data_IF_461793011448
#
_entry.id   IF_461793011448
#
_cell.length_a   1.000
_cell.length_b   1.000
_cell.length_c   1.000
_cell.angle_alpha   90.00
_cell.angle_beta   90.00
_cell.angle_gamma   90.00
#
_symmetry.space_group_name_H-M   'P 1'
#
loop_
_entity.id
_entity.type
_entity.pdbx_description
1 polymer ?
#
# COMPACT_ATOMS: atom_id res chain seq x y z
N UNK A 1 -21.28 1.73 53.22
CA UNK A 1 -22.20 1.85 51.89
C UNK A 1 -21.51 1.46 50.65
N UNK A 2 -21.60 0.17 50.72
CA UNK A 2 -20.84 -0.76 49.58
C UNK A 2 -19.99 -0.15 48.54
N UNK A 3 -19.03 -0.26 48.24
CA UNK A 3 -18.42 0.11 47.01
C UNK A 3 -18.24 -1.05 46.00
N UNK A 4 -18.89 -2.44 45.85
CA UNK A 4 -18.89 -3.22 45.41
C UNK A 4 -20.16 -3.56 44.64
N UNK A 5 -21.21 -2.76 44.32
CA UNK A 5 -22.32 -2.99 43.58
C UNK A 5 -22.94 -1.30 42.63
N UNK A 6 -22.29 -0.41 42.08
CA UNK A 6 -22.24 -0.10 41.08
C UNK A 6 -22.28 -0.89 39.40
N UNK A 7 -23.57 -1.58 39.39
CA UNK A 7 -23.47 -2.47 38.00
C UNK A 7 -23.37 -1.59 36.98
N UNK A 8 -22.87 -1.85 36.49
CA UNK A 8 -22.46 -0.51 35.16
C UNK A 8 -23.85 -0.84 34.08
N UNK A 9 -24.32 0.32 33.43
CA UNK A 9 -25.36 0.58 32.50
C UNK A 9 -25.42 -0.67 32.00
N UNK A 10 -26.70 -1.14 31.70
CA UNK A 10 -26.61 -2.34 30.59
C UNK A 10 -26.44 -2.09 28.88
N UNK A 11 -26.57 -0.77 28.85
CA UNK A 11 -25.79 -0.42 27.61
C UNK A 11 -24.50 -0.15 27.11
N UNK A 12 -23.84 -0.26 28.49
CA UNK A 12 -22.19 -0.04 28.37
C UNK A 12 -21.50 -1.30 28.57
N UNK A 13 -22.31 -2.46 29.14
CA UNK A 13 -22.02 -3.90 28.91
C UNK A 13 -22.39 -4.43 27.39
N UNK A 14 -23.50 -4.21 27.09
CA UNK A 14 -23.96 -4.78 25.64
C UNK A 14 -22.72 -3.72 24.39
N UNK A 15 -22.56 -2.39 25.01
CA UNK A 15 -21.40 -2.15 23.88
C UNK A 15 -19.79 -2.74 23.81
N UNK A 16 -19.85 -2.96 25.28
CA UNK A 16 -18.14 -4.25 25.44
C UNK A 16 -18.45 -4.94 24.85
N UNK A 17 -19.63 -6.43 24.55
CA UNK A 17 -19.58 -7.26 24.32
C UNK A 17 -19.77 -7.24 22.86
N UNK A 18 -20.27 -5.85 22.26
CA UNK A 18 -20.34 -6.08 20.72
C UNK A 18 -18.93 -5.54 20.31
N UNK A 19 -18.04 -4.92 20.77
CA UNK A 19 -16.90 -4.00 20.92
C UNK A 19 -16.02 -5.60 20.26
N UNK A 20 -16.33 -6.37 21.44
CA UNK A 20 -15.52 -8.27 21.26
C UNK A 20 -15.82 -8.41 20.36
N UNK A 21 -16.97 -8.78 20.26
CA UNK A 21 -17.60 -9.57 18.95
C UNK A 21 -16.91 -8.42 17.42
N UNK A 22 -16.71 -7.61 17.38
CA UNK A 22 -16.45 -6.67 16.15
C UNK A 22 -14.75 -6.95 15.91
N UNK A 23 -13.98 -6.83 17.20
CA UNK A 23 -12.54 -7.05 17.05
C UNK A 23 -12.48 -8.71 16.63
N UNK A 24 -13.24 -9.51 17.04
CA UNK A 24 -13.11 -11.03 16.76
C UNK A 24 -13.48 -11.02 15.00
N UNK A 25 -14.67 -10.36 14.28
CA UNK A 25 -14.86 -10.38 13.32
C UNK A 25 -14.04 -9.79 12.15
N UNK A 26 -13.26 -8.87 12.96
CA UNK A 26 -12.32 -8.08 12.58
C UNK A 26 -11.02 -8.83 11.89
N UNK A 27 -10.52 -9.75 12.89
CA UNK A 27 -9.50 -10.43 13.35
C UNK A 27 -9.89 -12.18 12.21
N UNK A 28 -10.89 -12.16 12.23
CA UNK A 28 -11.52 -13.52 10.81
C UNK A 28 -11.18 -12.94 9.84
N UNK A 29 -11.94 -11.53 9.59
CA UNK A 29 -12.11 -10.89 7.85
C UNK A 29 -10.75 -10.96 7.80
N UNK A 30 -9.36 -10.76 8.36
CA UNK A 30 -7.82 -10.84 8.32
C UNK A 30 -7.46 -12.44 7.72
N UNK A 31 -7.97 -13.14 8.70
CA UNK A 31 -7.67 -14.58 8.49
C UNK A 31 -8.29 -14.81 6.93
N UNK A 32 -9.44 -14.52 6.93
CA UNK A 32 -9.83 -14.95 5.61
C UNK A 32 -9.90 -14.16 4.32
N UNK A 33 -9.01 -13.09 4.67
CA UNK A 33 -8.80 -13.02 2.96
C UNK A 33 -6.91 -13.21 3.21
N UNK A 34 -6.59 -14.07 3.95
CA UNK A 34 -4.97 -14.70 4.02
C UNK A 34 -5.22 -15.61 3.09
N UNK A 35 -6.30 -16.45 2.49
CA UNK A 35 -6.59 -17.70 1.60
C UNK A 35 -7.59 -17.11 0.43
N UNK A 36 -7.87 -17.19 -1.11
CA UNK A 36 -8.56 -17.06 -1.85
C UNK A 36 -9.20 -17.26 -1.85
N UNK A 37 -9.77 -19.05 -1.35
CA UNK A 37 -10.94 -19.63 -1.03
C UNK A 37 -11.99 -18.89 0.16
N UNK A 38 -11.45 -18.52 0.96
CA UNK A 38 -11.81 -17.40 2.05
C UNK A 38 -12.25 -16.33 2.28
N UNK A 39 -11.70 -15.52 0.88
CA UNK A 39 -11.11 -14.20 0.91
C UNK A 39 -13.07 -13.33 0.51
N UNK A 40 -13.79 -14.11 -0.08
CA UNK A 40 -15.12 -13.42 0.17
C UNK A 40 -15.89 -13.64 1.32
N UNK A 41 -15.70 -14.46 1.51
CA UNK A 41 -16.25 -14.53 3.48
C UNK A 41 -15.27 -13.65 4.42
N UNK A 42 -14.04 -13.54 4.04
CA UNK A 42 -13.30 -12.61 5.16
C UNK A 42 -14.26 -11.01 5.15
N UNK A 43 -14.06 -10.81 3.68
CA UNK A 43 -14.68 -9.17 3.71
C UNK A 43 -15.98 -9.32 4.19
N UNK A 44 -16.96 -10.18 4.02
CA UNK A 44 -18.36 -10.29 4.55
C UNK A 44 -18.00 -10.54 6.29
N UNK A 45 -17.36 -11.13 6.82
CA UNK A 45 -17.10 -10.63 8.63
C UNK A 45 -16.46 -9.85 8.44
N UNK A 46 -15.94 -8.53 7.58
CA UNK A 46 -15.25 -7.37 8.34
C UNK A 46 -16.75 -6.24 7.92
N UNK A 47 -17.70 -6.23 6.94
CA UNK A 47 -18.68 -5.98 6.90
C UNK A 47 -19.68 -5.66 8.21
N UNK A 48 -20.17 -7.10 8.37
CA UNK A 48 -20.48 -7.75 10.02
C UNK A 48 -19.89 -6.78 10.86
N UNK A 49 -18.90 -6.48 11.11
CA UNK A 49 -17.93 -6.64 12.02
C UNK A 49 -18.05 -4.86 12.49
N UNK A 50 -18.04 -4.20 11.26
CA UNK A 50 -18.36 -2.79 11.30
C UNK A 50 -19.43 -2.09 11.23
N UNK A 51 -20.50 -3.05 11.11
CA UNK A 51 -22.05 -3.11 11.12
C UNK A 51 -22.33 -3.05 12.84
N UNK A 52 -21.99 -3.92 13.52
CA UNK A 52 -21.90 -4.09 14.97
C UNK A 52 -21.37 -3.17 15.61
N UNK A 53 -20.43 -2.51 15.45
CA UNK A 53 -19.48 -2.00 15.77
C UNK A 53 -20.11 -0.31 15.97
N UNK A 54 -20.75 0.02 14.53
CA UNK A 54 -21.23 1.31 14.58
C UNK A 54 -22.67 1.17 15.03
N UNK A 55 -23.36 0.62 15.38
CA UNK A 55 -24.64 -0.01 16.25
C UNK A 55 -24.66 0.28 17.28
N UNK A 56 -23.83 -0.57 18.00
CA UNK A 56 -23.59 -0.28 18.98
C UNK A 56 -23.30 1.13 19.93
N UNK A 57 -22.28 1.56 18.92
CA UNK A 57 -21.84 2.88 19.20
C UNK A 57 -23.04 3.85 19.19
N UNK A 58 -23.68 4.40 18.06
CA UNK A 58 -24.75 4.98 18.09
C UNK A 58 -25.59 4.40 19.11
N UNK A 59 -26.04 3.26 19.29
CA UNK A 59 -26.98 3.31 20.18
C UNK A 59 -26.62 3.89 21.67
N UNK A 60 -25.42 3.35 22.52
CA UNK A 60 -24.75 4.19 24.05
C UNK A 60 -25.12 5.57 23.13
N UNK A 61 -24.39 6.46 22.22
CA UNK A 61 -24.94 7.82 22.17
C UNK A 61 -25.87 7.73 22.45
N UNK A 62 -26.87 7.79 21.34
CA UNK A 62 -28.38 8.36 21.40
C UNK A 62 -28.74 7.73 23.06
N UNK A 63 -28.76 6.47 23.61
CA UNK A 63 -29.31 6.35 24.84
C UNK A 63 -28.37 7.19 26.17
N UNK A 64 -27.94 8.13 25.93
CA UNK A 64 -26.88 8.71 27.19
C UNK A 64 -26.43 10.49 26.86
N UNK A 65 -26.99 10.37 25.80
CA UNK A 65 -26.60 12.00 25.22
C UNK A 65 -27.96 13.04 26.12
N UNK A 66 -26.77 13.77 26.70
CA UNK A 66 -27.41 14.83 27.45
C UNK A 66 -27.86 16.16 27.10
N UNK A 67 -28.48 15.91 26.20
CA UNK A 67 -29.42 16.93 25.35
C UNK A 67 -30.23 16.31 24.08
N UNK A 68 -30.35 17.19 22.96
CA UNK A 68 -31.27 16.56 22.04
C UNK A 68 -30.93 15.34 21.46
N UNK A 69 -31.66 14.32 21.91
CA UNK A 69 -31.54 12.86 20.98
C UNK A 69 -31.72 12.96 19.53
N UNK A 70 -32.47 13.39 19.17
CA UNK A 70 -32.80 13.58 17.63
C UNK A 70 -32.25 14.84 17.37
N UNK A 71 -31.48 15.89 17.29
CA UNK A 71 -30.17 16.35 16.83
C UNK A 71 -29.42 15.76 16.68
N UNK A 72 -28.97 14.47 17.53
CA UNK A 72 -27.71 13.84 17.56
C UNK A 72 -27.94 12.87 16.59
N UNK A 73 -28.58 12.47 16.53
CA UNK A 73 -29.21 11.35 15.94
C UNK A 73 -29.08 11.71 14.25
N UNK A 74 -29.51 13.10 13.64
CA UNK A 74 -29.53 13.91 12.88
C UNK A 74 -28.06 14.39 12.58
N UNK A 75 -27.51 14.51 12.98
CA UNK A 75 -25.65 14.89 12.87
C UNK A 75 -25.19 13.47 12.12
N UNK A 76 -25.51 12.49 13.29
CA UNK A 76 -24.52 11.08 12.98
C UNK A 76 -25.18 10.50 11.51
N UNK A 77 -26.57 10.56 10.99
CA UNK A 77 -26.89 10.37 9.82
C UNK A 77 -26.82 10.91 9.09
N UNK A 78 -26.39 12.73 8.91
CA UNK A 78 -25.79 13.27 8.17
C UNK A 78 -24.79 13.02 7.66
N UNK A 79 -23.30 12.63 9.03
CA UNK A 79 -22.49 12.55 8.98
C UNK A 79 -21.95 11.33 8.34
N UNK A 80 -22.87 9.90 8.18
CA UNK A 80 -22.45 8.90 7.42
C UNK A 80 -23.12 9.20 6.01
N UNK A 81 -23.92 9.58 5.44
CA UNK A 81 -25.09 9.87 4.46
C UNK A 81 -23.94 10.87 3.32
N UNK A 82 -22.95 11.66 4.11
CA UNK A 82 -22.25 12.41 3.64
C UNK A 82 -21.27 10.93 3.11
N UNK A 83 -20.63 11.09 3.91
CA UNK A 83 -19.39 9.71 3.61
C UNK A 83 -19.82 9.17 2.45
N UNK A 84 -20.96 7.84 2.99
CA UNK A 84 -21.42 7.22 1.22
C UNK A 84 -21.96 7.85 0.75
N UNK A 85 -22.56 9.09 0.42
CA UNK A 85 -22.41 9.48 -1.00
C UNK A 85 -21.49 10.18 -1.39
N UNK A 86 -20.46 9.72 -1.06
CA UNK A 86 -19.27 10.61 -1.51
C UNK A 86 -18.51 9.25 -1.98
N UNK A 87 -17.91 8.30 -1.07
CA UNK A 87 -17.60 7.05 -0.54
C UNK A 87 -17.88 6.22 -1.74
N UNK A 88 -19.21 5.87 -1.90
CA UNK A 88 -19.94 4.97 -2.98
C UNK A 88 -19.74 4.84 -4.49
N UNK A 89 -19.99 6.43 -4.55
CA UNK A 89 -19.48 6.77 -6.01
C UNK A 89 -17.93 6.70 -6.78
N UNK A 90 -17.06 6.85 -5.56
CA UNK A 90 -15.74 6.33 -5.99
C UNK A 90 -15.11 5.40 -6.03
N UNK A 91 -15.21 4.66 -5.11
CA UNK A 91 -14.81 3.04 -4.83
C UNK A 91 -15.62 2.43 -6.17
N UNK A 92 -17.16 2.86 -6.56
CA UNK A 92 -17.53 2.05 -8.22
C UNK A 92 -17.06 2.56 -9.31
N UNK A 93 -16.26 3.76 -9.33
CA UNK A 93 -15.58 4.20 -10.48
C UNK A 93 -13.94 3.95 -11.14
N UNK A 94 -13.19 3.96 -9.60
CA UNK A 94 -12.29 3.93 -10.00
C UNK A 94 -11.36 2.74 -10.30
N UNK A 95 -10.69 2.75 -11.58
CA UNK A 95 -10.35 1.67 -11.97
C UNK A 95 -9.26 0.83 -11.10
N UNK A 96 -8.96 -0.37 -11.47
CA UNK A 96 -7.67 -1.22 -10.68
C UNK A 96 -6.33 -0.59 -10.45
N UNK A 97 -6.15 -0.04 -11.81
CA UNK A 97 -4.67 0.89 -12.39
C UNK A 97 -4.95 1.72 -11.03
N UNK A 98 -5.72 2.74 -10.79
CA UNK A 98 -5.70 3.92 -9.54
C UNK A 98 -5.84 3.54 -8.52
N UNK A 99 -6.38 2.25 -7.89
CA UNK A 99 -6.35 1.92 -6.59
C UNK A 99 -5.24 2.22 -5.48
N UNK A 100 -3.71 2.06 -5.98
CA UNK A 100 -2.81 2.57 -5.08
C UNK A 100 -2.95 3.88 -4.72
N UNK A 101 -3.14 4.87 -5.56
CA UNK A 101 -3.43 6.40 -4.85
C UNK A 101 -4.83 6.63 -4.30
N UNK A 102 -5.94 5.74 -4.69
CA UNK A 102 -7.15 5.58 -4.17
C UNK A 102 -6.78 5.35 -2.10
N UNK A 103 -6.21 3.95 -2.25
CA UNK A 103 -5.83 3.67 -1.01
C UNK A 103 -5.08 5.01 -0.18
N UNK A 104 -3.78 5.64 -0.74
CA UNK A 104 -3.21 6.68 -0.46
C UNK A 104 -4.01 7.71 0.30
N UNK A 105 -5.18 8.07 -0.41
CA UNK A 105 -6.02 9.16 -0.35
C UNK A 105 -6.98 8.20 0.51
N UNK A 106 -7.45 7.32 1.27
CA UNK A 106 -8.29 6.70 2.16
C UNK A 106 -7.44 7.14 3.30
N UNK A 107 -6.21 6.56 3.55
CA UNK A 107 -5.60 6.84 4.79
C UNK A 107 -5.66 8.31 5.42
N UNK A 108 -5.60 9.00 4.45
CA UNK A 108 -5.46 10.95 4.81
C UNK A 108 -6.64 11.02 5.44
N UNK A 109 -8.08 10.08 5.25
CA UNK A 109 -9.28 10.86 6.07
C UNK A 109 -8.95 10.37 7.29
N UNK A 110 -8.50 8.79 7.25
CA UNK A 110 -8.12 8.67 9.21
C UNK A 110 -7.30 9.08 9.76
N UNK A 111 -6.00 9.76 8.79
CA UNK A 111 -5.06 10.80 9.88
C UNK A 111 -5.94 11.79 10.39
N UNK A 112 -6.91 12.51 9.61
CA UNK A 112 -7.72 13.81 9.49
C UNK A 112 -8.80 13.48 10.80
N UNK A 113 -9.28 12.15 10.84
CA UNK A 113 -10.10 11.88 11.81
C UNK A 113 -9.75 11.71 13.54
N UNK A 114 -8.54 11.15 13.17
CA UNK A 114 -7.63 10.73 14.39
C UNK A 114 -7.25 12.64 15.30
N UNK A 115 -6.81 13.40 14.01
CA UNK A 115 -6.70 14.92 14.69
C UNK A 115 -8.36 15.58 15.24
N UNK A 116 -9.01 14.78 14.54
CA UNK A 116 -10.13 15.88 15.03
C UNK A 116 -10.57 15.20 16.26
N UNK A 117 -10.13 14.17 16.27
CA UNK A 117 -10.90 13.55 17.76
C UNK A 117 -10.04 13.85 18.89
N UNK A 118 -8.37 13.74 18.33
CA UNK A 118 -7.87 14.94 19.80
C UNK A 118 -7.59 15.95 19.93
N UNK A 119 -8.05 16.51 19.18
CA UNK A 119 -8.57 17.97 18.95
C UNK A 119 -9.86 18.01 20.29
N UNK A 120 -10.91 17.27 19.67
CA UNK A 120 -11.87 16.92 20.53
C UNK A 120 -12.06 16.57 21.93
N UNK A 121 -10.81 15.52 21.95
CA UNK A 121 -10.50 15.15 23.23
C UNK A 121 -10.08 15.99 23.88
N UNK A 122 -9.10 16.72 23.47
CA UNK A 122 -8.99 17.65 24.50
C UNK A 122 -9.53 19.15 24.95
N UNK A 123 -11.03 19.60 24.05
CA UNK A 123 -11.73 20.98 24.11
C UNK A 123 -12.57 19.78 25.13
N UNK A 124 -12.92 18.83 25.32
CA UNK A 124 -14.04 17.90 26.57
C UNK A 124 -12.94 18.07 27.86
N UNK A 125 -11.51 17.34 27.82
CA UNK A 125 -10.70 17.39 28.88
C UNK A 125 -9.70 18.45 28.87
N UNK A 126 -9.65 19.74 28.82
CA UNK A 126 -8.65 20.56 28.57
C UNK A 126 -7.51 20.51 29.87
N UNK A 127 -7.29 19.28 30.15
CA UNK A 127 -6.38 18.72 31.60
C UNK A 127 -7.00 18.27 33.14
N UNK A 128 -6.80 17.45 33.87
CA UNK A 128 -7.81 17.22 34.85
C UNK A 128 -6.17 17.87 35.68
N UNK A 129 -7.12 17.89 37.45
CA UNK A 129 -6.06 17.65 38.58
C UNK A 129 -5.99 16.57 38.89
N UNK A 130 -4.94 15.72 38.24
CA UNK A 130 -5.02 14.10 38.90
C UNK A 130 -3.63 13.92 37.86
N UNK A 131 -2.85 12.62 38.68
CA UNK A 131 -1.97 11.84 37.70
C UNK A 131 -2.30 11.40 36.67
N UNK A 132 -3.12 10.83 36.27
CA UNK A 132 -3.51 10.83 34.95
C UNK A 132 -3.51 11.75 33.59
N UNK A 133 -3.37 13.32 33.80
CA UNK A 133 -3.30 14.60 33.05
C UNK A 133 -2.47 14.11 32.08
N UNK A 134 -1.18 13.97 32.45
CA UNK A 134 0.37 13.81 31.73
C UNK A 134 -0.13 12.22 30.61
N UNK A 135 -0.64 11.71 31.07
CA UNK A 135 -1.29 10.17 30.68
C UNK A 135 -2.38 10.72 29.06
N UNK A 136 -3.53 10.89 29.47
CA UNK A 136 -4.45 11.29 28.89
C UNK A 136 -3.62 12.36 27.86
N UNK A 137 -3.41 13.36 27.97
CA UNK A 137 -2.41 14.74 27.18
C UNK A 137 -1.92 13.87 26.29
N UNK A 138 -0.63 13.24 26.96
CA UNK A 138 0.08 12.71 26.33
C UNK A 138 -0.25 11.72 24.64
N UNK A 139 -1.37 11.24 25.10
CA UNK A 139 -2.06 9.81 24.04
C UNK A 139 -2.62 11.20 23.23
N UNK A 140 -3.46 12.40 23.81
CA UNK A 140 -3.70 13.65 22.48
C UNK A 140 -2.44 13.62 21.52
N UNK A 141 -1.70 14.17 22.18
CA UNK A 141 -0.52 14.72 21.82
C UNK A 141 -0.31 13.78 20.59
N UNK A 142 0.04 12.28 21.11
CA UNK A 142 0.46 11.33 19.83
C UNK A 142 -0.68 11.01 18.93
N UNK A 143 -1.95 11.15 18.60
CA UNK A 143 -3.58 11.16 18.38
C UNK A 143 -2.62 11.94 17.20
N UNK A 144 -2.92 13.09 17.67
CA UNK A 144 -2.80 14.59 16.77
C UNK A 144 -1.30 13.70 16.25
N UNK A 145 -0.27 14.08 16.33
CA UNK A 145 0.83 14.04 16.01
C UNK A 145 1.03 13.04 14.40
N UNK A 146 0.98 11.64 14.88
CA UNK A 146 0.49 10.25 14.02
C UNK A 146 -0.54 10.91 13.04
N UNK A 147 -1.64 11.43 13.28
CA UNK A 147 -2.84 11.74 12.94
C UNK A 147 -2.30 12.47 11.61
N UNK A 148 -1.66 13.74 11.99
CA UNK A 148 -1.35 14.66 10.91
C UNK A 148 -0.22 14.50 9.93
N UNK A 149 0.88 13.44 10.42
CA UNK A 149 1.48 12.92 9.66
C UNK A 149 1.27 12.05 8.57
N UNK A 150 0.40 10.98 8.73
CA UNK A 150 -0.62 10.38 7.76
C UNK A 150 -1.51 11.06 7.07
N UNK A 151 -2.17 12.58 7.40
CA UNK A 151 -2.90 12.76 6.50
C UNK A 151 -2.20 13.75 5.41
N UNK A 152 -1.51 14.56 5.96
CA UNK A 152 -0.57 15.16 4.85
C UNK A 152 0.53 14.01 3.69
N UNK A 153 1.37 13.47 4.44
CA UNK A 153 1.97 12.39 3.89
C UNK A 153 0.92 11.53 2.79
N UNK A 154 0.03 10.94 3.00
CA UNK A 154 -1.35 10.93 2.31
C UNK A 154 -1.23 11.59 0.90
N UNK A 155 -1.86 12.94 1.01
CA UNK A 155 -1.90 13.73 0.63
C UNK A 155 -0.74 13.64 -0.64
N UNK A 156 0.13 13.72 -0.47
CA UNK A 156 1.52 13.93 -1.37
C UNK A 156 1.52 12.20 -1.97
N UNK A 157 1.65 11.19 -1.06
CA UNK A 157 1.47 9.91 -1.90
C UNK A 157 0.66 9.75 -3.23
N UNK A 158 -0.53 10.45 -2.87
CA UNK A 158 -1.90 10.04 -3.89
C UNK A 158 -1.05 11.53 -5.09
N UNK A 159 -0.52 12.46 -4.70
CA UNK A 159 -0.57 13.03 -5.52
C UNK A 159 0.76 12.78 -6.38
N UNK A 160 1.80 11.97 -6.03
CA UNK A 160 2.91 11.18 -6.80
C UNK A 160 2.28 10.13 -7.55
N UNK A 161 1.35 9.68 -7.01
CA UNK A 161 0.70 8.36 -7.55
C UNK A 161 0.14 8.48 -8.72
N UNK A 162 -0.76 9.27 -8.66
CA UNK A 162 -1.52 10.29 -9.82
C UNK A 162 -1.11 11.38 -10.94
N UNK A 163 0.41 11.34 -10.87
CA UNK A 163 0.87 12.10 -11.86
C UNK A 163 0.44 13.44 -11.70
N UNK A 164 -0.21 14.09 -10.41
CA UNK A 164 -0.54 15.66 -9.90
C UNK A 164 0.93 16.57 -9.82
N UNK A 165 1.88 15.78 -8.98
CA UNK A 165 3.16 15.85 -8.79
C UNK A 165 4.08 14.99 -9.53
N UNK A 166 5.39 15.79 -9.18
CA UNK A 166 6.48 14.59 -9.93
C UNK A 166 7.08 13.59 -9.14
N UNK A 167 6.92 12.35 -9.59
CA UNK A 167 7.73 11.29 -8.57
C UNK A 167 9.23 11.58 -8.25
N UNK A 168 9.62 12.85 -9.06
CA UNK A 168 11.32 12.69 -8.14
C UNK A 168 11.00 13.21 -7.09
N UNK A 169 12.49 12.97 -6.23
CA UNK A 169 12.59 12.73 -4.91
C UNK A 169 13.18 14.31 -4.36
N UNK A 170 12.31 15.38 -3.63
CA UNK A 170 12.14 16.18 -3.37
C UNK A 170 13.89 16.39 -2.19
N UNK A 171 14.93 16.91 -2.40
CA UNK A 171 15.88 16.69 -2.18
C UNK A 171 16.19 18.24 -1.03
N UNK A 172 16.19 18.60 0.07
CA UNK A 172 16.40 20.09 0.46
C UNK A 172 17.25 19.41 1.35
N UNK A 173 18.35 20.89 1.15
CA UNK A 173 19.25 20.85 2.28
C UNK A 173 18.98 20.17 4.12
N UNK A 174 20.50 19.60 4.21
CA UNK A 174 20.23 19.10 5.66
C UNK A 174 18.69 18.07 6.10
N UNK A 175 18.08 17.87 4.91
CA UNK A 175 16.65 17.27 4.75
C UNK A 175 16.90 16.08 6.32
N UNK A 176 17.44 15.86 6.82
CA UNK A 176 17.88 14.72 7.71
C UNK A 176 17.31 15.01 9.44
N UNK A 177 18.28 15.98 9.44
CA UNK A 177 18.67 17.26 10.12
C UNK A 177 17.58 17.70 10.56
N UNK A 178 16.53 18.43 9.38
CA UNK A 178 15.29 18.91 9.51
C UNK A 178 14.52 18.26 10.25
N UNK A 179 14.37 17.19 9.65
CA UNK A 179 13.13 15.89 10.11
C UNK A 179 13.69 15.13 11.48
N UNK A 180 14.60 15.24 11.66
CA UNK A 180 15.30 14.78 13.37
C UNK A 180 14.47 16.07 13.67
N UNK A 181 14.82 17.55 13.93
CA UNK A 181 14.53 18.44 14.66
C UNK A 181 13.23 18.18 14.88
N UNK A 182 12.28 18.26 13.79
CA UNK A 182 10.96 18.24 13.55
C UNK A 182 10.43 17.22 14.40
N UNK A 183 11.03 16.27 14.49
CA UNK A 183 10.43 15.29 15.82
C UNK A 183 10.61 15.37 17.35
N UNK A 184 11.68 15.81 17.26
CA UNK A 184 12.20 16.16 18.67
C UNK A 184 11.91 17.32 18.91
N UNK A 185 11.20 18.61 18.16
CA UNK A 185 10.10 19.74 19.22
C UNK A 185 8.97 19.03 18.78
N UNK A 186 8.42 17.94 18.16
CA UNK A 186 7.39 17.44 18.79
C UNK A 186 7.20 16.96 19.74
N UNK A 187 8.55 15.89 20.19
CA UNK A 187 8.27 15.16 21.10
C UNK A 187 8.47 16.44 22.88
N UNK A 188 9.06 16.91 22.61
CA UNK A 188 9.15 18.35 23.72
C UNK A 188 7.70 19.11 23.51
N UNK A 189 7.17 19.70 22.22
CA UNK A 189 5.67 20.15 22.36
C UNK A 189 4.57 18.76 23.15
N UNK A 190 4.63 17.63 23.00
CA UNK A 190 4.32 16.70 23.46
C UNK A 190 3.82 16.74 25.03
N UNK A 191 5.56 16.31 25.36
CA UNK A 191 5.71 16.38 26.65
C UNK A 191 5.28 17.83 27.54
N UNK A 192 5.42 19.01 26.97
CA UNK A 192 4.31 19.80 27.19
C UNK A 192 3.20 20.47 27.46
N UNK A 193 2.66 19.94 26.21
CA UNK A 193 1.03 19.76 26.38
C UNK A 193 0.55 19.01 27.08
N UNK A 194 1.29 18.15 27.72
CA UNK A 194 1.06 16.88 28.87
C UNK A 194 1.28 17.31 30.19
N UNK A 195 2.24 18.56 30.69
CA UNK A 195 1.84 19.45 31.56
C UNK A 195 0.47 20.66 31.77
N UNK A 196 -0.15 20.61 30.79
CA UNK A 196 -1.06 21.92 30.46
C UNK A 196 -2.50 21.54 31.09
N UNK A 197 -3.03 22.11 31.83
CA UNK A 197 -4.46 21.89 32.70
C UNK A 197 -5.56 23.08 32.25
N UNK A 198 -5.04 23.63 30.94
CA UNK A 198 -6.75 25.03 30.72
C UNK A 198 -6.51 24.51 28.75
N UNK A 199 -7.63 25.29 28.69
CA UNK A 199 -7.84 25.36 27.01
C UNK A 199 -6.67 26.46 26.29
N UNK A 200 -6.59 27.78 27.31
CA UNK A 200 -5.33 28.27 26.89
C UNK A 200 -4.19 28.28 26.97
N UNK A 201 -3.67 27.50 27.92
CA UNK A 201 -2.36 26.69 27.90
C UNK A 201 -2.11 25.47 26.86
N UNK A 202 -2.66 24.93 27.15
CA UNK A 202 -3.02 23.75 26.00
C UNK A 202 -2.87 23.52 24.49
N UNK A 203 -3.84 24.85 24.15
CA UNK A 203 -4.07 24.64 22.67
C UNK A 203 -2.79 25.59 22.16
N UNK A 204 -1.63 26.43 22.70
CA UNK A 204 -0.44 26.44 22.00
C UNK A 204 0.16 25.06 21.86
N UNK A 205 0.69 24.38 22.72
CA UNK A 205 1.60 23.67 22.17
C UNK A 205 1.02 22.56 21.29
N UNK A 206 -0.72 22.29 21.16
CA UNK A 206 -1.26 21.50 20.34
C UNK A 206 -1.14 21.71 18.84
N UNK A 207 -1.44 23.16 18.88
CA UNK A 207 -1.44 23.87 17.10
C UNK A 207 0.29 24.13 16.67
N UNK A 208 1.18 24.13 17.39
CA UNK A 208 2.45 24.06 17.13
C UNK A 208 2.76 22.68 16.55
N UNK A 209 2.44 21.77 17.64
CA UNK A 209 2.46 19.66 17.46
C UNK A 209 2.17 19.67 16.00
N UNK A 210 0.38 20.20 15.62
CA UNK A 210 -0.23 19.87 14.31
C UNK A 210 0.59 20.30 13.01
N UNK A 211 0.85 21.90 13.05
CA UNK A 211 1.82 22.47 12.14
C UNK A 211 2.89 21.90 11.59
N UNK A 212 3.92 21.54 12.26
CA UNK A 212 4.89 20.76 12.54
C UNK A 212 4.78 19.25 11.94
N UNK A 213 3.88 18.49 12.65
CA UNK A 213 3.21 17.59 12.02
C UNK A 213 3.02 17.37 10.53
N UNK A 214 2.14 17.99 10.32
CA UNK A 214 1.37 18.30 8.84
C UNK A 214 3.00 18.86 8.13
N UNK A 215 3.85 19.55 8.17
CA UNK A 215 4.94 20.15 7.44
C UNK A 215 5.83 19.00 7.34
N UNK A 216 6.13 17.78 8.59
CA UNK A 216 7.02 16.71 8.41
C UNK A 216 6.21 15.53 7.39
N UNK A 217 4.85 15.28 7.58
CA UNK A 217 4.62 14.64 6.32
C UNK A 217 4.23 14.90 5.02
N UNK A 218 4.13 15.88 4.97
CA UNK A 218 4.76 16.82 3.65
C UNK A 218 6.04 16.44 3.10
N UNK A 219 7.00 17.09 3.93
CA UNK A 219 8.35 16.76 3.54
C UNK A 219 8.73 15.32 3.51
N UNK A 220 8.61 14.51 4.33
CA UNK A 220 9.03 12.95 4.31
C UNK A 220 8.56 12.52 3.41
N UNK A 221 7.31 12.35 2.83
CA UNK A 221 6.80 11.29 1.66
C UNK A 221 7.27 12.04 0.20
N UNK A 222 7.07 13.40 0.80
CA UNK A 222 8.00 14.36 -0.80
C UNK A 222 9.22 14.15 -1.02
N UNK A 223 10.24 13.73 -0.03
CA UNK A 223 11.28 12.92 -0.30
C UNK A 223 12.01 11.84 -0.97
N UNK A 224 10.44 11.17 -1.24
CA UNK A 224 10.64 9.84 -1.56
C UNK A 224 10.44 9.41 -2.86
N UNK A 225 10.71 8.71 -3.41
CA UNK A 225 10.89 8.75 -4.89
C UNK A 225 9.62 7.79 -5.52
N UNK A 226 9.03 8.07 -6.90
CA UNK A 226 8.12 7.59 -6.99
C UNK A 226 7.71 6.17 -7.11
N UNK A 227 8.86 5.19 -7.65
CA UNK A 227 8.68 3.76 -7.63
C UNK A 227 8.85 3.29 -5.64
N UNK A 228 9.10 4.26 -4.79
CA UNK A 228 9.52 3.93 -3.80
C UNK A 228 7.66 3.73 -3.33
N UNK A 229 6.88 4.11 -3.64
CA UNK A 229 5.67 4.58 -3.19
C UNK A 229 4.87 4.04 -2.63
N UNK A 230 4.92 2.29 -3.86
CA UNK A 230 4.11 1.55 -3.19
C UNK A 230 4.21 1.25 -1.19
N UNK A 231 5.60 1.11 -0.97
CA UNK A 231 6.26 0.83 0.49
C UNK A 231 5.86 2.38 1.48
N UNK A 232 5.74 3.01 0.86
CA UNK A 232 4.94 4.67 1.49
C UNK A 232 3.54 4.20 1.43
N UNK A 233 3.20 3.56 1.01
CA UNK A 233 1.02 3.57 0.91
C UNK A 233 1.15 2.32 2.43
N UNK A 234 1.98 1.59 2.43
CA UNK A 234 1.75 0.36 3.02
C UNK A 234 2.16 1.11 4.71
N UNK A 235 3.08 1.84 4.31
CA UNK A 235 3.65 2.61 6.11
C UNK A 235 2.60 3.67 6.19
N UNK A 236 2.21 4.33 5.51
CA UNK A 236 1.14 5.02 5.77
C UNK A 236 -0.12 4.40 5.74
N UNK A 237 -0.70 3.40 5.63
CA UNK A 237 -1.59 2.21 6.28
C UNK A 237 -1.29 1.57 7.78
N UNK A 238 -0.05 1.62 7.82
CA UNK A 238 0.44 1.30 9.49
C UNK A 238 0.44 2.40 10.38
N UNK A 239 0.49 4.22 9.74
CA UNK A 239 0.67 5.19 10.77
C UNK A 239 -0.91 5.48 10.78
N UNK A 240 -1.64 4.96 9.88
CA UNK A 240 -3.40 5.22 10.25
C UNK A 240 -4.13 4.57 11.27
N UNK A 241 -3.60 2.68 11.39
CA UNK A 241 -4.22 1.78 12.58
C UNK A 241 -3.04 2.37 13.58
N UNK A 242 -1.96 3.04 13.72
CA UNK A 242 -1.30 3.74 15.00
C UNK A 242 -1.94 4.78 15.53
N UNK A 243 -2.38 5.55 14.29
CA UNK A 243 -3.56 6.78 14.86
C UNK A 243 -4.34 6.07 15.33
N UNK A 244 -5.21 5.49 14.57
CA UNK A 244 -6.43 4.98 15.44
C UNK A 244 -6.85 4.53 16.43
N UNK A 245 -5.24 3.25 17.20
CA UNK A 245 -4.73 3.14 18.54
C UNK A 245 -4.80 4.24 19.20
N UNK A 246 -4.14 5.68 18.88
CA UNK A 246 -3.90 6.50 19.87
C UNK A 246 -5.76 7.05 20.21
N UNK A 247 -5.99 7.15 19.46
CA UNK A 247 -6.94 8.14 19.91
C UNK A 247 -8.34 6.82 20.23
N UNK A 248 -8.18 5.32 20.22
CA UNK A 248 -8.86 4.32 20.69
C UNK A 248 -8.21 4.94 22.38
N UNK A 249 -6.84 4.96 22.91
CA UNK A 249 -6.76 5.15 23.74
C UNK A 249 -7.20 6.47 24.65
N UNK A 250 -7.54 7.45 23.23
CA UNK A 250 -7.95 8.94 23.99
C UNK A 250 -9.20 8.56 24.82
N UNK A 251 -10.14 7.59 23.64
CA UNK A 251 -11.41 7.32 23.71
C UNK A 251 -11.99 6.42 25.20
N UNK A 252 -10.61 5.96 25.84
CA UNK A 252 -10.80 4.55 26.45
C UNK A 252 -12.02 3.06 25.67
N UNK A 253 -11.27 3.33 24.18
CA UNK A 253 -12.43 2.37 23.34
C UNK A 253 -11.46 1.21 23.05
N UNK A 254 -11.46 -0.17 23.95
CA UNK A 254 -10.94 -0.99 23.15
C UNK A 254 -10.97 -1.19 21.53
N UNK A 255 -12.59 -1.51 21.36
CA UNK A 255 -12.33 -1.71 19.85
C UNK A 255 -11.69 -0.68 19.03
N UNK A 256 -10.96 0.35 19.18
CA UNK A 256 -10.19 1.52 17.97
C UNK A 256 -8.83 1.05 18.22
N UNK A 257 -8.39 0.52 19.42
CA UNK A 257 -6.99 0.17 20.38
C UNK A 257 -6.71 -1.57 19.20
N UNK A 258 -8.06 -2.63 19.43
CA UNK A 258 -7.36 -3.57 19.03
C UNK A 258 -7.41 -3.57 17.15
N UNK A 259 -8.45 -2.56 16.68
CA UNK A 259 -8.59 -2.44 15.42
C UNK A 259 -7.18 -1.87 14.33
N UNK A 260 -6.85 -0.67 15.21
CA UNK A 260 -5.78 0.17 15.16
C UNK A 260 -4.28 -0.33 15.15
N UNK A 261 -4.45 -1.33 16.08
CA UNK A 261 -2.76 -2.19 16.49
C UNK A 261 -2.95 -3.49 15.54
N UNK A 262 -4.21 -4.04 15.10
CA UNK A 262 -3.86 -4.89 13.87
C UNK A 262 -3.66 -4.16 12.51
N UNK A 263 -4.09 -3.34 12.07
CA UNK A 263 -3.74 -2.64 11.21
C UNK A 263 -2.34 -1.81 11.14
N UNK A 264 -1.82 -1.60 12.30
CA UNK A 264 -0.54 -0.85 12.59
C UNK A 264 0.49 -2.00 12.10
N UNK A 265 0.23 -3.12 13.17
CA UNK A 265 1.19 -4.10 12.87
C UNK A 265 1.36 -4.67 11.73
N UNK A 266 -0.30 -4.79 10.81
CA UNK A 266 0.04 -5.65 9.52
C UNK A 266 0.66 -4.79 8.01
N UNK A 267 0.20 -3.06 8.25
CA UNK A 267 1.01 -2.22 7.57
C UNK A 267 2.67 -2.53 7.92
N UNK A 268 2.85 -2.37 8.73
CA UNK A 268 4.31 -2.26 9.49
C UNK A 268 4.96 -3.23 8.54
N UNK A 269 4.41 -4.58 9.12
CA UNK A 269 5.20 -6.18 8.41
C UNK A 269 4.85 -6.09 7.29
N UNK A 270 3.91 -5.50 6.09
CA UNK A 270 3.87 -5.62 4.87
C UNK A 270 5.03 -4.68 4.56
N UNK A 271 5.05 -3.53 4.94
CA UNK A 271 6.29 -2.65 4.45
C UNK A 271 7.69 -3.26 4.25
N UNK A 272 7.90 -3.83 5.70
CA UNK A 272 8.87 -4.79 5.87
C UNK A 272 9.08 -6.11 4.74
N UNK A 273 8.20 -6.28 4.15
CA UNK A 273 8.64 -7.76 3.15
C UNK A 273 8.70 -6.71 2.22
N UNK A 274 8.10 -5.85 1.42
CA UNK A 274 8.22 -5.06 0.19
C UNK A 274 9.01 -4.43 0.29
N UNK A 275 10.27 -3.53 1.33
CA UNK A 275 11.25 -3.46 1.62
C UNK A 275 12.35 -4.33 1.39
N UNK A 276 12.31 -5.18 1.66
CA UNK A 276 13.28 -6.82 1.56
C UNK A 276 13.10 -7.51 0.30
N UNK A 277 12.05 -7.46 -0.82
CA UNK A 277 12.02 -7.87 -2.02
C UNK A 277 12.69 -6.68 -3.09
N UNK A 278 12.68 -5.50 -2.63
CA UNK A 278 13.42 -4.85 -3.40
C UNK A 278 14.91 -4.68 -2.70
N UNK A 279 15.27 -5.63 -2.19
CA UNK A 279 16.33 -5.33 -1.82
C UNK A 279 16.95 -3.69 -1.06
N UNK A 280 16.08 -3.18 -0.17
CA UNK A 280 16.18 -2.33 0.18
C UNK A 280 16.03 -2.22 1.79
N UNK A 281 17.08 -1.28 2.42
CA UNK A 281 16.87 -1.77 3.57
C UNK A 281 15.46 -1.02 4.30
N UNK A 282 14.47 -1.28 5.33
CA UNK A 282 13.22 -0.42 5.60
C UNK A 282 13.35 1.24 5.49
N UNK A 283 14.74 0.91 6.79
CA UNK A 283 14.80 2.50 7.02
C UNK A 283 15.45 3.32 6.15
N UNK A 284 16.36 2.47 4.98
CA UNK A 284 16.42 3.62 3.70
C UNK A 284 15.36 4.16 3.07
N UNK A 285 14.51 3.45 2.97
CA UNK A 285 13.44 3.71 2.42
C UNK A 285 12.48 4.91 2.88
N UNK A 286 12.31 5.20 4.43
CA UNK A 286 11.93 5.79 5.06
C UNK A 286 12.53 7.15 5.26
N UNK A 287 13.78 6.82 5.50
CA UNK A 287 14.78 8.32 5.34
C UNK A 287 15.20 8.68 4.28
N UNK A 288 14.83 8.84 2.91
CA UNK A 288 14.54 9.37 1.87
C UNK A 288 16.04 8.74 1.06
N UNK A 289 16.14 7.74 1.15
CA UNK A 289 18.03 7.33 0.04
C UNK A 289 18.95 7.56 1.45
N UNK A 290 19.23 6.59 2.38
CA UNK A 290 20.62 6.20 2.46
C UNK A 290 20.99 4.86 1.98
N UNK A 291 21.35 4.49 0.93
CA UNK A 291 21.70 3.73 0.23
C UNK A 291 22.14 4.15 -1.53
N UNK A 292 21.93 5.81 -2.13
CA UNK A 292 22.49 6.33 -3.44
C UNK A 292 23.63 6.57 -3.05
N UNK A 293 24.79 6.86 -1.99
CA UNK A 293 25.85 6.88 -1.46
C UNK A 293 26.30 5.99 -2.39
N UNK A 294 26.48 5.65 -3.21
CA UNK A 294 27.11 4.82 -4.21
C UNK A 294 26.80 5.51 -5.66
N UNK A 295 27.89 6.38 -5.49
CA UNK A 295 27.92 7.09 -7.04
C UNK A 295 27.54 6.10 -8.12
N UNK A 296 26.76 6.42 -9.06
CA UNK A 296 26.54 6.08 -10.26
C UNK A 296 27.68 5.93 -10.69
N UNK A 297 28.50 4.92 -11.00
CA UNK A 297 30.01 4.18 -11.33
C UNK A 297 29.30 3.13 -12.13
N UNK A 298 28.18 3.28 -12.90
CA UNK A 298 27.98 2.43 -14.21
C UNK A 298 28.88 3.41 -15.26
N UNK A 299 29.56 3.35 -15.55
CA UNK A 299 29.95 3.33 -16.94
C UNK A 299 28.90 2.52 -17.40
N UNK A 300 28.59 3.74 -18.38
CA UNK A 300 27.58 2.62 -19.68
C UNK A 300 28.28 1.72 -20.32
N UNK A 301 27.70 0.41 -19.83
CA UNK A 301 28.77 -0.90 -20.76
C UNK A 301 27.84 -1.22 -21.74
N UNK A 302 29.22 -0.91 -23.06
CA UNK A 302 28.16 -1.27 -24.17
C UNK A 302 28.06 -3.01 -24.16
N UNK A 303 26.75 -3.68 -24.23
CA UNK A 303 26.16 -4.87 -24.02
C UNK A 303 25.95 -5.08 -25.47
N UNK A 304 26.33 -4.25 -26.78
CA UNK A 304 25.92 -4.76 -27.95
C UNK A 304 24.67 -4.81 -28.41
N UNK A 305 24.35 -5.31 -29.34
CA UNK A 305 23.30 -5.29 -30.41
C UNK A 305 22.09 -6.15 -29.94
N UNK A 306 20.93 -5.32 -29.60
CA UNK A 306 19.65 -6.36 -29.54
C UNK A 306 18.87 -7.11 -30.30
N UNK A 307 18.52 -8.32 -30.42
CA UNK A 307 17.98 -8.83 -30.82
C UNK A 307 16.22 -8.40 -31.58
N UNK A 308 15.41 -7.87 -32.67
CA UNK A 308 13.92 -7.62 -32.63
C UNK A 308 13.06 -9.22 -33.31
N UNK A 309 11.81 -8.96 -32.90
CA UNK A 309 10.94 -10.07 -33.64
C UNK A 309 10.10 -8.97 -33.69
N UNK A 310 9.09 -9.89 -34.37
CA UNK A 310 7.49 -9.45 -34.21
C UNK A 310 6.35 -10.30 -34.23
N UNK A 311 5.26 -9.99 -34.33
CA UNK A 311 4.36 -10.58 -33.39
C UNK A 311 3.90 -12.04 -34.40
N UNK A 312 4.42 -12.20 -35.49
CA UNK A 312 3.88 -13.37 -36.40
C UNK A 312 4.87 -14.29 -36.22
N UNK A 313 6.10 -14.11 -36.02
CA UNK A 313 7.26 -15.58 -35.48
C UNK A 313 7.12 -15.55 -34.50
N UNK A 314 7.01 -14.83 -33.39
CA UNK A 314 6.52 -14.55 -31.65
C UNK A 314 5.41 -15.78 -31.89
N UNK A 315 4.04 -15.56 -32.83
CA UNK A 315 2.72 -16.58 -32.43
C UNK A 315 3.30 -17.82 -33.09
N UNK A 316 4.26 -18.39 -33.65
CA UNK A 316 5.18 -19.13 -34.56
C UNK A 316 5.85 -20.45 -33.61
N UNK A 317 6.13 -19.43 -32.46
CA UNK A 317 7.26 -19.42 -31.33
C UNK A 317 6.46 -20.87 -30.36
N UNK A 318 5.02 -19.85 -30.28
CA UNK A 318 4.29 -20.40 -29.21
C UNK A 318 3.11 -21.37 -29.86
N UNK A 319 3.49 -21.60 -30.69
CA UNK A 319 2.66 -22.73 -31.30
C UNK A 319 3.29 -24.03 -31.21
N UNK A 320 4.44 -23.65 -31.30
CA UNK A 320 5.94 -25.06 -30.98
C UNK A 320 6.34 -25.55 -29.77
N UNK A 321 5.91 -24.56 -28.93
CA UNK A 321 6.24 -24.30 -27.22
C UNK A 321 5.11 -25.76 -26.72
N UNK A 322 5.52 -26.26 -25.31
CA UNK A 322 5.21 -27.01 -24.37
C UNK A 322 4.74 -26.45 -23.35
N UNK A 323 5.79 -25.62 -22.59
CA UNK A 323 5.82 -24.75 -21.83
C UNK A 323 6.17 -23.72 -22.04
N UNK A 324 4.87 -22.42 -21.70
CA UNK A 324 5.58 -21.03 -21.78
C UNK A 324 4.89 -20.64 -20.52
N UNK A 325 5.99 -19.73 -20.34
CA UNK A 325 5.96 -18.75 -18.85
C UNK A 325 6.11 -17.07 -19.14
N UNK A 326 4.58 -16.55 -18.42
CA UNK A 326 4.40 -15.12 -18.73
C UNK A 326 4.68 -14.59 -17.12
N UNK A 327 5.25 -13.52 -17.50
CA UNK A 327 6.26 -12.92 -16.61
C UNK A 327 5.38 -10.81 -16.57
N UNK A 328 4.39 -10.79 -16.18
CA UNK A 328 3.78 -9.31 -16.37
C UNK A 328 4.61 -8.82 -15.30
N UNK A 329 4.74 -7.34 -15.74
CA UNK A 329 4.87 -6.06 -15.32
C UNK A 329 4.14 -4.60 -15.40
N UNK A 330 4.57 -3.79 -14.72
CA UNK A 330 3.88 -2.75 -15.02
C UNK A 330 3.49 -2.18 -16.37
N UNK A 331 4.27 -2.42 -17.11
CA UNK A 331 3.91 -2.11 -18.70
C UNK A 331 2.83 -2.73 -19.12
N UNK A 332 2.12 -3.97 -18.80
CA UNK A 332 0.92 -4.62 -18.82
C UNK A 332 -0.42 -3.78 -18.37
N UNK A 333 0.09 -3.39 -17.40
CA UNK A 333 -0.93 -2.54 -16.64
C UNK A 333 -1.28 -1.15 -17.41
N UNK A 334 -0.16 -0.45 -17.90
CA UNK A 334 -0.30 0.91 -18.16
C UNK A 334 -1.03 0.46 -19.60
N UNK A 335 -0.84 -0.24 -20.64
CA UNK A 335 -1.65 -0.81 -21.62
C UNK A 335 -2.59 -1.31 -21.88
N UNK A 336 -3.19 -1.58 -20.34
CA UNK A 336 -4.33 -2.60 -20.55
C UNK A 336 -4.52 -3.60 -21.45
N UNK A 337 -3.24 -4.46 -21.03
CA UNK A 337 -3.31 -5.60 -22.16
C UNK A 337 -3.76 -6.47 -21.28
N UNK A 338 -3.98 -6.62 -20.19
CA UNK A 338 -4.33 -7.99 -19.13
C UNK A 338 -5.75 -9.19 -19.97
N UNK A 339 -6.30 -8.25 -20.73
CA UNK A 339 -7.60 -8.76 -21.31
C UNK A 339 -6.66 -9.88 -22.84
N UNK A 340 -6.53 -8.66 -23.78
CA UNK A 340 -5.75 -10.11 -24.29
C UNK A 340 -4.74 -10.93 -23.99
N UNK A 341 -3.67 -10.94 -22.95
CA UNK A 341 -3.02 -11.68 -22.68
C UNK A 341 -3.48 -12.50 -21.76
N UNK A 342 -4.67 -12.61 -21.38
CA UNK A 342 -5.85 -13.52 -20.81
C UNK A 342 -6.17 -14.61 -21.98
N UNK A 343 -7.09 -13.56 -22.97
CA UNK A 343 -7.46 -14.47 -24.25
C UNK A 343 -6.05 -15.05 -24.89
N UNK A 344 -4.79 -14.72 -25.08
CA UNK A 344 -3.76 -15.48 -25.49
C UNK A 344 -3.32 -16.65 -25.06
N UNK A 345 -3.40 -16.54 -23.49
CA UNK A 345 -3.72 -17.74 -22.85
C UNK A 345 -3.94 -19.26 -22.51
N UNK A 346 -5.88 -18.60 -22.75
CA UNK A 346 -6.61 -19.28 -23.14
C UNK A 346 -6.51 -20.17 -24.76
N UNK A 347 -6.04 -19.11 -25.61
CA UNK A 347 -5.95 -20.12 -26.90
C UNK A 347 -4.99 -20.83 -27.06
N UNK A 348 -3.65 -20.46 -26.40
CA UNK A 348 -2.77 -21.47 -26.13
C UNK A 348 -2.97 -22.96 -25.06
N UNK A 349 -3.45 -22.70 -23.96
CA UNK A 349 -3.87 -23.54 -23.54
C UNK A 349 -5.24 -24.68 -23.65
N UNK A 350 -5.89 -24.26 -24.83
CA UNK A 350 -6.45 -24.68 -25.70
C UNK A 350 -5.85 -25.97 -26.64
N UNK A 351 -4.55 -25.65 -27.17
CA UNK A 351 -3.92 -26.25 -27.95
C UNK A 351 -2.90 -26.99 -27.04
N UNK A 352 -3.23 -27.59 -25.87
CA UNK A 352 -2.72 -27.96 -25.00
C UNK A 352 -1.24 -27.52 -24.52
N UNK A 353 -0.98 -26.14 -24.59
CA UNK A 353 0.31 -26.14 -24.13
C UNK A 353 0.16 -25.27 -22.49
N UNK A 354 1.03 -25.88 -21.90
CA UNK A 354 1.13 -25.59 -20.83
C UNK A 354 1.69 -24.19 -20.47
N UNK A 355 0.53 -23.12 -19.99
CA UNK A 355 0.82 -21.66 -19.49
C UNK A 355 0.94 -21.58 -18.20
N UNK A 356 1.95 -21.12 -17.68
CA UNK A 356 1.96 -20.44 -16.42
C UNK A 356 2.42 -18.74 -16.10
N UNK A 357 1.73 -18.42 -15.24
CA UNK A 357 2.17 -16.93 -14.89
C UNK A 357 3.20 -16.66 -13.59
N UNK A 358 4.22 -16.28 -13.98
CA UNK A 358 5.22 -15.93 -12.65
C UNK A 358 5.27 -14.39 -12.20
N UNK A 359 5.17 -14.48 -11.10
CA UNK A 359 4.77 -12.90 -10.59
C UNK A 359 6.05 -12.94 -9.21
N UNK A 360 6.40 -11.30 -9.77
CA UNK A 360 7.34 -10.86 -8.96
C UNK A 360 7.03 -10.05 -8.03
N UNK A 361 6.84 -10.46 -6.47
CA UNK A 361 6.55 -9.39 -5.67
C UNK A 361 5.99 -8.14 -5.58
N UNK A 362 7.05 -7.14 -6.10
CA UNK A 362 7.31 -6.04 -6.28
C UNK A 362 6.88 -5.57 -7.52
N UNK A 363 6.30 -6.58 -8.24
CA UNK A 363 6.00 -6.11 -10.01
C UNK A 363 4.50 -5.33 -9.85
N UNK A 364 4.65 -4.22 -10.39
CA UNK A 364 3.38 -3.05 -10.66
C UNK A 364 3.77 -1.72 -9.37
N UNK A 365 2.68 -1.15 -8.86
CA UNK A 365 2.66 -0.11 -8.23
C UNK A 365 2.34 -0.37 -6.51
N UNK A 366 1.93 -1.46 -6.31
CA UNK A 366 1.23 -1.93 -5.25
C UNK A 366 1.55 -3.84 -4.92
N UNK A 367 1.52 -4.22 -3.69
CA UNK A 367 1.38 -5.76 -3.38
C UNK A 367 0.62 -6.42 -4.30
N UNK A 368 1.17 -7.38 -5.15
CA UNK A 368 -0.21 -8.16 -5.65
C UNK A 368 -0.88 -7.12 -6.86
N UNK A 369 0.06 -6.46 -7.23
CA UNK A 369 -1.08 -5.51 -8.41
C UNK A 369 -1.35 -5.63 -8.81
N UNK A 370 -0.54 -6.93 -9.89
CA UNK A 370 -0.80 -8.16 -11.03
C UNK A 370 -1.47 -9.29 -10.77
N UNK A 371 -1.58 -9.56 -9.68
CA UNK A 371 -2.94 -11.26 -8.96
C UNK A 371 -4.09 -10.28 -9.26
N UNK A 372 -4.51 -8.82 -8.81
CA UNK A 372 -5.42 -8.15 -9.17
C UNK A 372 -6.02 -8.42 -10.65
N UNK A 373 -5.24 -7.78 -11.67
CA UNK A 373 -5.01 -7.21 -13.09
C UNK A 373 -5.57 -8.87 -13.49
N UNK A 374 -4.75 -9.38 -13.18
CA UNK A 374 -5.14 -11.43 -13.65
C UNK A 374 -6.18 -11.71 -13.52
N UNK A 375 -7.06 -11.52 -12.12
CA UNK A 375 -8.11 -11.42 -11.92
C UNK A 375 -8.94 -11.06 -12.17
N UNK A 376 -9.33 -9.86 -12.71
CA UNK A 376 -9.77 -8.81 -13.21
C UNK A 376 -10.16 -9.23 -14.76
N UNK A 377 -9.09 -9.65 -15.35
CA UNK A 377 -9.17 -10.74 -17.02
C UNK A 377 -9.50 -12.13 -17.06
N UNK A 378 -10.47 -12.77 -15.19
CA UNK A 378 -10.24 -13.84 -15.31
C UNK A 378 -9.62 -14.74 -15.64
N UNK A 379 -7.94 -14.45 -15.56
CA UNK A 379 -6.82 -15.51 -15.69
C UNK A 379 -7.39 -16.49 -14.19
N UNK A 380 -7.70 -18.26 -14.49
CA UNK A 380 -7.23 -19.02 -13.37
C UNK A 380 -6.22 -19.09 -12.53
N UNK A 381 -6.04 -19.05 -11.01
CA UNK A 381 -5.61 -18.49 -10.52
C UNK A 381 -4.27 -19.98 -10.16
N UNK A 382 -4.89 -21.20 -10.45
CA UNK A 382 -4.20 -22.73 -10.41
C UNK A 382 -2.92 -22.38 -11.14
N UNK A 383 -2.78 -21.08 -12.19
CA UNK A 383 -2.06 -21.06 -13.29
C UNK A 383 -0.75 -19.86 -12.59
N UNK A 384 -1.04 -19.20 -11.58
CA UNK A 384 -0.56 -18.18 -11.06
C UNK A 384 0.34 -18.01 -10.00
N UNK A 385 1.43 -18.04 -10.10
CA UNK A 385 2.60 -19.18 -9.04
C UNK A 385 3.70 -17.58 -8.68
N UNK A 386 4.07 -17.39 -7.47
CA UNK A 386 4.66 -16.33 -7.13
C UNK A 386 6.40 -16.76 -7.70
N UNK A 387 7.29 -16.02 -7.51
CA UNK A 387 8.73 -16.16 -8.21
C UNK A 387 9.31 -17.21 -7.55
N UNK A 388 9.19 -17.33 -6.03
CA UNK A 388 10.41 -18.87 -5.72
C UNK A 388 9.54 -20.25 -5.84
N UNK A 389 8.31 -19.87 -6.48
CA UNK A 389 7.97 -21.47 -7.23
C UNK A 389 8.16 -21.98 -8.25
N UNK A 390 8.68 -20.40 -9.23
CA UNK A 390 8.57 -20.71 -10.65
C UNK A 390 10.31 -20.82 -11.05
N UNK A 391 11.20 -19.96 -10.02
CA UNK A 391 12.41 -19.72 -10.34
C UNK A 391 13.40 -21.10 -10.53
N UNK A 392 13.14 -22.21 -9.70
CA UNK A 392 13.86 -23.33 -9.64
C UNK A 392 13.35 -24.82 -11.01
N UNK A 393 12.24 -23.99 -11.79
CA UNK A 393 11.74 -24.92 -12.81
C UNK A 393 11.80 -24.42 -14.25
N UNK A 394 12.70 -22.95 -14.20
CA UNK A 394 12.46 -21.98 -15.58
C UNK A 394 13.18 -22.37 -16.55
N UNK A 395 13.98 -23.33 -16.02
CA UNK A 395 14.91 -24.09 -17.03
C UNK A 395 14.47 -24.77 -18.43
N UNK A 396 12.72 -25.28 -17.77
CA UNK A 396 12.37 -26.52 -18.42
C UNK A 396 11.13 -25.64 -19.37
N UNK A 397 11.04 -24.04 -19.33
CA UNK A 397 10.14 -22.98 -20.29
C UNK A 397 10.90 -23.28 -21.56
N UNK A 398 9.93 -23.40 -22.68
CA UNK A 398 10.65 -23.37 -24.28
C UNK A 398 10.45 -21.87 -24.52
N UNK A 399 9.25 -20.96 -24.08
CA UNK A 399 8.74 -19.60 -24.17
C UNK A 399 9.34 -18.49 -22.90
N UNK A 400 9.55 -17.65 -22.47
CA UNK A 400 9.02 -17.14 -21.46
C UNK A 400 8.31 -15.69 -22.09
N UNK A 401 7.16 -14.98 -22.26
CA UNK A 401 6.87 -13.75 -22.17
C UNK A 401 7.18 -12.65 -21.44
N UNK A 402 7.93 -11.89 -21.35
CA UNK A 402 8.04 -10.85 -20.38
C UNK A 402 7.39 -9.52 -20.92
N UNK A 403 6.27 -8.94 -20.03
CA UNK A 403 5.23 -8.43 -20.57
C UNK A 403 5.19 -6.95 -19.62
N UNK A 404 5.96 -5.90 -20.29
CA UNK A 404 5.90 -4.45 -19.52
C UNK A 404 6.86 -4.73 -18.15
N UNK A 405 7.76 -5.83 -17.81
CA UNK A 405 8.63 -5.95 -16.88
C UNK A 405 9.66 -5.52 -17.39
N UNK A 406 10.82 -5.18 -16.51
CA UNK A 406 12.46 -4.45 -16.59
C UNK A 406 13.41 -5.05 -15.55
N UNK A 407 13.12 -4.18 -14.52
CA UNK A 407 13.67 -4.25 -13.16
C UNK A 407 13.98 -6.14 -12.33
N UNK A 408 12.38 -6.56 -12.64
CA UNK A 408 12.09 -7.81 -12.23
C UNK A 408 12.85 -8.91 -12.61
N UNK A 409 13.09 -8.70 -13.87
CA UNK A 409 13.71 -9.45 -14.87
C UNK A 409 15.13 -9.41 -15.21
N UNK A 410 15.86 -8.63 -14.11
CA UNK A 410 17.29 -7.53 -14.78
C UNK A 410 18.33 -8.60 -13.93
N UNK A 411 19.07 -9.83 -14.79
CA UNK A 411 20.64 -10.29 -14.45
C UNK A 411 21.37 -9.32 -13.79
N UNK A 412 21.45 -8.08 -13.69
CA UNK A 412 22.31 -6.95 -13.32
C UNK A 412 22.18 -7.37 -11.75
N UNK A 413 21.17 -7.49 -11.00
CA UNK A 413 20.45 -7.76 -9.64
C UNK A 413 21.92 -8.93 -9.14
N UNK A 414 22.32 -10.24 -10.03
CA UNK A 414 23.20 -10.77 -9.45
C UNK A 414 24.97 -10.60 -9.66
N UNK A 415 24.86 -8.95 -9.97
CA UNK A 415 25.87 -8.52 -10.26
C UNK A 415 26.77 -7.81 -9.48
N UNK A 416 27.79 -8.36 -8.67
CA UNK A 416 28.32 -7.38 -7.30
C UNK A 416 28.68 -6.29 -7.82
N UNK A 417 27.56 -4.66 -7.47
CA UNK A 417 28.55 -3.54 -7.77
C UNK A 417 27.62 -2.75 -8.37
N UNK A 418 26.36 -3.73 -8.86
CA UNK A 418 25.18 -3.01 -9.18
C UNK A 418 24.09 -2.23 -8.47
N UNK A 419 23.63 -1.25 -8.61
CA UNK A 419 22.43 -0.64 -7.95
C UNK A 419 21.58 -1.42 -7.30
N UNK A 420 21.24 -2.87 -8.33
CA UNK A 420 20.33 -3.50 -7.85
C UNK A 420 20.54 -5.12 -7.12
N UNK A 421 21.85 -4.75 -7.23
CA UNK A 421 22.77 -5.94 -6.53
C UNK A 421 21.83 -6.35 -5.61
N UNK A 422 22.07 -7.86 -5.25
CA UNK A 422 21.20 -8.95 -4.43
C UNK A 422 19.51 -8.68 -4.43
N UNK A 423 19.27 -8.05 -5.32
CA UNK A 423 17.61 -8.05 -5.50
C UNK A 423 17.12 -9.33 -6.31
N UNK A 424 15.75 -10.09 -5.40
CA UNK A 424 15.98 -11.52 -5.75
C UNK A 424 14.76 -10.90 -7.43
N UNK A 425 14.76 -11.72 -8.27
CA UNK A 425 14.55 -11.66 -9.61
C UNK A 425 13.94 -12.68 -10.54
N UNK A 426 13.04 -12.74 -11.29
CA UNK A 426 12.54 -14.01 -11.78
C UNK A 426 13.93 -14.61 -12.84
N UNK A 427 14.11 -15.10 -13.00
CA UNK A 427 14.99 -15.85 -13.88
C UNK A 427 15.30 -16.23 -15.00
N UNK A 428 14.05 -15.26 -15.60
CA UNK A 428 13.70 -15.53 -16.96
C UNK A 428 15.15 -15.86 -18.14
N UNK A 429 16.25 -15.48 -18.02
CA UNK A 429 17.04 -16.06 -18.82
C UNK A 429 17.75 -17.44 -19.09
N UNK A 430 17.27 -18.44 -18.14
CA UNK A 430 17.72 -19.79 -17.92
C UNK A 430 16.40 -20.65 -18.74
N UNK A 431 15.49 -19.95 -19.36
CA UNK A 431 14.48 -20.42 -19.94
C UNK A 431 15.13 -20.45 -21.36
N UNK A 432 14.51 -21.38 -22.57
CA UNK A 432 14.92 -21.52 -23.81
C UNK A 432 15.14 -20.50 -25.25
N UNK A 433 13.88 -19.84 -24.51
CA UNK A 433 13.70 -18.20 -25.32
C UNK A 433 13.22 -17.41 -24.56
N UNK A 434 13.68 -15.89 -24.81
CA UNK A 434 13.06 -14.56 -24.07
C UNK A 434 12.25 -13.81 -24.76
N UNK A 435 10.96 -14.04 -25.14
CA UNK A 435 10.83 -12.39 -25.60
C UNK A 435 10.43 -11.34 -24.14
N UNK A 436 10.95 -10.24 -25.04
CA UNK A 436 10.45 -8.98 -23.77
C UNK A 436 9.82 -8.24 -24.82
N UNK A 437 8.55 -7.83 -24.29
CA UNK A 437 7.31 -6.54 -24.81
C UNK A 437 7.81 -5.28 -24.24
N UNK A 438 8.55 -4.48 -25.13
CA UNK A 438 8.56 -2.74 -24.72
C UNK A 438 8.52 -1.86 -25.72
N UNK A 439 8.07 -0.61 -25.50
CA UNK A 439 7.70 0.65 -26.18
C UNK A 439 9.41 0.92 -27.08
N UNK A 440 10.00 0.97 -26.45
CA UNK A 440 11.34 1.08 -27.08
C UNK A 440 12.75 0.94 -26.08
N UNK A 441 13.77 1.13 -26.53
CA UNK A 441 14.92 0.49 -25.79
C UNK A 441 15.52 1.68 -24.99
N UNK A 442 15.04 2.81 -25.14
CA UNK A 442 15.79 3.81 -24.20
C UNK A 442 14.69 3.99 -22.85
N UNK A 443 13.91 3.23 -22.46
CA UNK A 443 13.02 3.89 -21.12
C UNK A 443 13.85 2.81 -20.48
N UNK A 444 15.31 3.31 -19.49
CA UNK A 444 15.35 2.51 -18.06
C UNK A 444 14.61 2.16 -17.22
N UNK A 445 14.44 1.01 -16.88
CA UNK A 445 13.35 0.34 -15.46
C UNK A 445 13.55 1.56 -14.48
N UNK A 446 12.67 1.27 -13.18
CA UNK A 446 12.57 2.08 -12.43
C UNK A 446 14.11 2.44 -11.38
N UNK A 447 15.09 1.36 -11.51
CA UNK A 447 16.50 1.55 -11.19
C UNK A 447 17.35 2.54 -11.81
N UNK A 448 16.98 2.77 -13.28
CA UNK A 448 17.43 3.61 -14.23
C UNK A 448 18.80 2.80 -14.92
N UNK A 449 18.96 1.46 -14.33
CA UNK A 449 20.00 0.89 -14.90
C UNK A 449 19.67 -0.32 -16.02
N UNK A 450 20.35 -0.25 -17.47
CA UNK A 450 20.33 -1.31 -18.66
C UNK A 450 19.83 -2.31 -17.97
N UNK A 451 19.07 -3.20 -18.77
CA UNK A 451 18.97 -4.80 -18.61
C UNK A 451 20.22 -5.36 -19.81
N UNK A 452 20.99 -6.19 -18.94
CA UNK A 452 21.56 -7.03 -19.50
C UNK A 452 20.97 -8.31 -20.30
N UNK A 453 19.65 -8.65 -19.66
CA UNK A 453 18.52 -9.48 -20.63
C UNK A 453 18.40 -9.39 -22.02
N UNK A 454 18.37 -7.99 -22.45
CA UNK A 454 17.85 -7.31 -23.74
C UNK A 454 19.08 -8.03 -24.78
N UNK A 455 20.05 -8.33 -24.82
CA UNK A 455 21.49 -8.12 -25.00
C UNK A 455 21.82 -9.86 -25.35
N UNK A 456 20.96 -10.60 -24.33
CA UNK A 456 20.98 -12.51 -24.40
C UNK A 456 21.19 -12.64 -25.86
N UNK A 457 21.89 -13.72 -25.96
CA UNK A 457 21.30 -14.83 -27.67
C UNK A 457 20.11 -15.53 -27.46
N UNK A 458 19.67 -15.63 -26.53
CA UNK A 458 18.41 -16.50 -26.22
C UNK A 458 17.10 -15.38 -26.12
N UNK A 459 17.70 -13.92 -26.03
CA UNK A 459 16.22 -12.98 -25.91
C UNK A 459 15.99 -12.23 -27.13
N UNK A 460 14.89 -12.09 -27.63
CA UNK A 460 14.37 -11.48 -28.49
C UNK A 460 13.63 -9.88 -28.15
N UNK A 461 13.41 -8.64 -28.49
CA UNK A 461 12.66 -7.86 -28.65
C UNK A 461 11.41 -7.25 -29.05
N UNK A 462 10.23 -7.56 -29.05
CA UNK A 462 9.00 -7.03 -29.40
C UNK A 462 8.77 -5.57 -28.90
N UNK A 463 9.25 -5.14 -30.12
CA UNK A 463 9.22 -3.55 -29.98
C UNK A 463 7.52 -3.05 -30.27
N UNK A 464 6.67 -2.39 -29.23
CA UNK A 464 5.46 -1.77 -29.76
C UNK A 464 4.61 -1.80 -28.40
N UNK A 465 3.15 -1.07 -28.20
CA UNK A 465 2.36 -1.30 -27.33
C UNK A 465 1.83 -3.03 -26.81
N UNK A 466 2.75 -3.23 -25.50
CA UNK A 466 2.06 -4.20 -25.62
C UNK A 466 0.41 -5.05 -25.65
N UNK A 467 -0.23 -4.42 -25.22
CA UNK A 467 -1.97 -4.37 -25.85
C UNK A 467 -2.00 -4.72 -27.26
N UNK A 468 -1.36 -4.43 -28.45
CA UNK A 468 -1.49 -3.82 -29.91
C UNK A 468 -0.54 -5.05 -29.98
N UNK A 469 0.56 -5.34 -29.84
CA UNK A 469 1.63 -6.59 -30.16
C UNK A 469 0.77 -8.14 -29.54
N UNK A 470 0.37 -8.10 -28.33
CA UNK A 470 -0.47 -9.19 -27.83
C UNK A 470 -1.71 -9.72 -28.95
N UNK A 471 -2.58 -8.55 -28.67
CA UNK A 471 -3.58 -8.52 -30.07
C UNK A 471 -2.90 -9.31 -31.01
N UNK A 472 -2.09 -8.81 -31.85
CA UNK A 472 -1.52 -9.09 -33.22
C UNK A 472 -1.20 -10.94 -33.07
N UNK A 473 -0.44 -11.25 -32.03
CA UNK A 473 -0.09 -12.43 -31.87
C UNK A 473 -1.38 -13.23 -31.66
N UNK A 474 -2.61 -12.62 -30.99
CA UNK A 474 -3.74 -13.47 -30.75
C UNK A 474 -4.55 -13.55 -32.42
N UNK A 475 -3.80 -12.79 -33.09
CA UNK A 475 -4.80 -12.87 -34.58
C UNK A 475 -3.98 -13.80 -35.61
N UNK A 476 -2.73 -14.79 -34.85
CA UNK A 476 -2.14 -15.56 -35.52
C UNK A 476 -1.80 -17.13 -34.63
N UNK A 477 -2.24 -17.29 -33.40
CA UNK A 477 -2.83 -18.09 -32.78
C UNK A 477 -4.22 -18.49 -32.98
#
# INVERSE_FOLDING_TARGET
MDLVTMEMPIEIRFQTLAYIAAAVLFILALAGLSKQTTAKAGNRLGMVGMGVALFATIWVVLANVQGNAALAAILIILALAIGAGVGIPVARRVEMTQMPELIALLHSFVGLAAVIVGYNSFILEPGRDSIYNAFHMGEVGLAVFIGAVTFTGSIVAFAKLSGKVSGAPLVLPARHWLNGGAIVISIVLIVWFAHTRSLGSGFIPLILLTIIALALGVHLVAAIGGGDMPVVVSMLNSYSGWAAAMAGFTLNNYLLIITGALVGSSGAYLSYIMSKAMNRSFVSVILGGFGSDGTISGEAKDYGTHTETDAQEVAEMLKGAKKVVITPGYGMAVAQAQYPVASMTEKLRASGVDVTFAIHPVAGRLPGHMNVLLAEANVPYDIVYEMDEVNDEMGEADVVLVIGANDTVNPAAEEPGSPIAGMPVIKVWEADKVIVFKRSMGNAGYAGVQNPLFFNDNTQMLLGDAKDSVEQINSYL
#
